data_IF_310413758295
#
_entry.id   IF_310413758295
#
_cell.length_a   1.000
_cell.length_b   1.000
_cell.length_c   1.000
_cell.angle_alpha   90.00
_cell.angle_beta   90.00
_cell.angle_gamma   90.00
#
_symmetry.space_group_name_H-M   'P 1'
#
loop_
_entity.id
_entity.type
_entity.pdbx_description
1 polymer ?
#
# COMPACT_ATOMS: atom_id res chain seq x y z
N UNK A 1 51.95 -7.81 -41.59
CA UNK A 1 50.91 -7.60 -42.94
C UNK A 1 49.59 -7.36 -42.89
N UNK A 2 49.09 -5.61 -43.23
CA UNK A 2 48.66 -5.40 -44.20
C UNK A 2 47.33 -6.28 -45.02
N UNK A 3 46.53 -6.02 -44.99
CA UNK A 3 45.58 -4.98 -45.78
C UNK A 3 44.19 -4.36 -45.64
N UNK A 4 44.44 -3.20 -45.56
CA UNK A 4 43.30 -2.18 -45.53
C UNK A 4 42.01 -2.61 -46.85
N UNK A 5 40.82 -2.64 -46.78
CA UNK A 5 39.72 -2.09 -47.45
C UNK A 5 39.43 -1.61 -46.65
N UNK A 6 39.40 -0.42 -47.61
CA UNK A 6 38.57 0.99 -47.94
C UNK A 6 37.20 0.66 -48.80
N UNK A 7 35.96 0.57 -48.53
CA UNK A 7 35.21 1.09 -49.56
C UNK A 7 33.96 2.26 -48.85
N UNK A 8 34.62 3.31 -49.53
CA UNK A 8 33.68 4.34 -49.87
C UNK A 8 32.79 4.45 -51.10
N UNK A 9 31.68 4.74 -50.35
CA UNK A 9 30.22 5.12 -51.03
C UNK A 9 29.09 5.35 -50.52
N UNK A 10 29.55 6.52 -50.85
CA UNK A 10 28.44 7.99 -50.08
C UNK A 10 26.76 7.46 -51.66
N UNK A 11 25.65 7.38 -50.99
CA UNK A 11 24.53 7.61 -51.68
C UNK A 11 23.29 8.23 -50.64
N UNK A 12 23.23 9.85 -50.41
CA UNK A 12 22.62 10.48 -49.99
C UNK A 12 21.33 10.47 -50.76
N UNK A 13 20.53 9.86 -50.51
CA UNK A 13 18.92 10.29 -50.66
C UNK A 13 18.21 11.18 -49.47
N UNK A 14 17.75 11.82 -50.13
CA UNK A 14 16.99 13.20 -49.30
C UNK A 14 15.81 12.86 -49.69
N UNK A 15 15.37 12.48 -49.02
CA UNK A 15 13.57 12.36 -49.19
C UNK A 15 12.74 13.42 -48.49
N UNK A 16 12.78 14.55 -48.67
CA UNK A 16 11.72 15.68 -47.81
C UNK A 16 10.56 15.55 -48.08
N UNK A 17 9.67 14.96 -47.17
CA UNK A 17 8.82 14.63 -47.04
C UNK A 17 8.02 16.09 -46.24
N UNK A 18 7.69 16.88 -47.18
CA UNK A 18 7.09 17.85 -46.53
C UNK A 18 5.16 17.52 -45.54
N UNK A 19 5.62 16.90 -44.80
CA UNK A 19 4.04 16.84 -44.05
C UNK A 19 3.42 18.52 -43.06
N UNK A 20 2.95 18.79 -43.71
CA UNK A 20 1.62 19.62 -43.17
C UNK A 20 1.26 19.44 -42.16
N UNK A 21 1.89 19.14 -41.10
CA UNK A 21 1.43 19.24 -39.74
C UNK A 21 -0.06 20.16 -39.60
N UNK A 22 -1.27 19.43 -40.12
CA UNK A 22 -2.27 19.80 -39.58
C UNK A 22 -2.43 20.17 -38.03
N UNK A 23 -2.60 21.20 -37.61
CA UNK A 23 -2.94 21.53 -36.21
C UNK A 23 -4.55 21.26 -35.70
N UNK A 24 -4.49 19.43 -35.49
CA UNK A 24 -5.55 19.35 -34.82
C UNK A 24 -5.53 19.93 -33.13
N UNK A 25 -6.39 20.95 -33.01
CA UNK A 25 -6.63 21.10 -31.39
C UNK A 25 -7.66 20.46 -31.23
N UNK A 26 -6.97 19.33 -30.30
CA UNK A 26 -7.62 18.46 -29.91
C UNK A 26 -8.04 18.73 -28.31
N UNK A 27 -8.73 19.51 -27.88
CA UNK A 27 -9.59 19.46 -26.83
C UNK A 27 -9.73 18.61 -26.34
N UNK A 28 -8.21 17.67 -24.97
CA UNK A 28 -8.18 16.91 -24.09
C UNK A 28 -9.61 17.43 -23.49
N UNK A 29 -10.58 16.82 -23.05
CA UNK A 29 -11.42 16.92 -22.18
C UNK A 29 -10.71 17.34 -20.62
N UNK A 30 -10.77 18.29 -19.75
CA UNK A 30 -11.01 18.87 -19.25
C UNK A 30 -10.85 17.76 -17.83
N UNK A 31 -9.47 17.14 -17.25
CA UNK A 31 -9.28 16.08 -16.05
C UNK A 31 -9.96 16.76 -15.10
N UNK A 32 -11.33 16.44 -14.37
CA UNK A 32 -11.32 17.61 -13.09
C UNK A 32 -10.68 17.35 -12.43
N UNK A 33 -9.89 18.81 -12.02
CA UNK A 33 -9.19 19.03 -11.11
C UNK A 33 -9.64 18.43 -9.92
N UNK A 34 -8.42 17.26 -9.67
CA UNK A 34 -8.61 16.75 -8.51
C UNK A 34 -8.20 17.47 -6.77
N UNK A 35 -8.93 19.07 -6.66
CA UNK A 35 -8.93 19.83 -5.37
C UNK A 35 -8.61 18.83 -4.49
N UNK A 36 -7.04 19.11 -4.57
CA UNK A 36 -6.96 18.21 -2.78
C UNK A 36 -6.44 18.79 -1.90
N UNK A 37 -7.43 19.68 -1.62
CA UNK A 37 -7.58 20.40 -0.52
C UNK A 37 -8.68 19.93 0.57
N UNK A 38 -8.68 18.81 0.44
CA UNK A 38 -9.50 18.26 1.59
C UNK A 38 -8.85 18.42 2.99
N UNK A 39 -8.91 19.62 3.54
CA UNK A 39 -8.41 20.18 4.85
C UNK A 39 -8.25 18.41 5.89
N UNK A 40 -6.98 18.19 6.70
CA UNK A 40 -6.72 17.33 7.06
C UNK A 40 -7.88 17.05 8.09
N UNK A 41 -8.32 15.42 7.64
CA UNK A 41 -10.12 15.25 8.28
C UNK A 41 -8.72 14.92 9.91
N UNK A 42 -9.35 15.71 11.22
CA UNK A 42 -9.00 16.03 12.27
C UNK A 42 -9.05 14.53 12.98
N UNK A 43 -7.92 13.41 13.10
CA UNK A 43 -8.07 12.62 13.83
C UNK A 43 -8.32 12.46 15.22
N UNK A 44 -9.37 13.38 15.55
CA UNK A 44 -9.56 13.64 16.75
C UNK A 44 -11.20 13.09 16.85
N UNK A 45 -12.09 12.38 17.47
CA UNK A 45 -11.61 11.74 18.16
C UNK A 45 -11.96 9.83 18.30
N UNK A 46 -11.00 8.83 18.07
CA UNK A 46 -11.92 7.62 17.87
C UNK A 46 -12.04 6.89 19.19
N UNK A 47 -11.87 7.65 20.50
CA UNK A 47 -12.07 7.31 22.06
C UNK A 47 -13.38 7.87 22.71
N UNK A 48 -14.00 7.07 23.14
CA UNK A 48 -15.39 7.96 23.59
C UNK A 48 -15.69 6.72 25.01
N UNK A 49 -16.27 7.24 26.06
CA UNK A 49 -16.73 7.12 27.24
C UNK A 49 -18.33 6.28 27.15
N UNK A 50 -18.28 5.37 27.87
CA UNK A 50 -19.88 4.71 27.90
C UNK A 50 -19.99 4.02 29.26
N UNK A 51 -20.98 4.21 29.95
CA UNK A 51 -21.03 3.67 31.39
C UNK A 51 -22.80 2.93 30.68
N UNK A 52 -22.49 1.73 30.74
CA UNK A 52 -23.64 1.00 30.93
C UNK A 52 -23.72 -0.02 31.56
N UNK A 53 -25.30 0.57 32.33
CA UNK A 53 -25.76 -0.47 33.09
C UNK A 53 -26.33 -2.03 33.64
N UNK A 54 -25.52 -2.70 32.50
CA UNK A 54 -25.79 -4.02 32.13
C UNK A 54 -27.13 -4.26 31.39
N UNK A 55 -28.01 -5.42 30.90
CA UNK A 55 -28.48 -5.69 30.08
C UNK A 55 -27.90 -6.24 28.94
N UNK A 56 -28.40 -6.58 27.64
CA UNK A 56 -28.25 -7.65 26.73
C UNK A 56 -27.25 -6.58 25.55
N UNK A 57 -26.30 -7.77 25.12
CA UNK A 57 -25.28 -7.39 24.27
C UNK A 57 -26.04 -6.11 22.96
N UNK A 58 -27.31 -6.69 22.40
CA UNK A 58 -27.91 -5.20 21.92
C UNK A 58 -28.19 -3.87 22.40
N UNK A 59 -28.37 -3.77 23.55
CA UNK A 59 -28.35 -2.97 24.38
C UNK A 59 -27.31 -2.23 24.48
N UNK A 60 -26.07 -2.82 25.02
CA UNK A 60 -24.60 -2.60 24.67
C UNK A 60 -24.35 -1.56 23.28
N UNK A 61 -24.83 -2.89 22.31
CA UNK A 61 -24.56 -1.79 20.61
C UNK A 61 -25.60 -0.80 20.50
N UNK A 62 -26.40 -0.62 21.21
CA UNK A 62 -27.47 0.68 20.76
C UNK A 62 -26.92 1.70 21.69
N UNK A 63 -26.31 1.61 22.66
CA UNK A 63 -25.54 2.86 24.05
C UNK A 63 -24.63 2.90 22.87
N UNK A 64 -23.59 2.13 22.52
CA UNK A 64 -22.22 2.52 21.43
C UNK A 64 -22.73 3.30 20.15
N UNK A 65 -23.59 2.73 19.59
CA UNK A 65 -24.57 3.74 18.42
C UNK A 65 -24.64 4.97 18.64
N UNK A 66 -25.22 5.46 19.68
CA UNK A 66 -25.49 6.40 20.55
C UNK A 66 -24.52 7.69 20.38
N UNK A 67 -23.01 7.00 20.99
CA UNK A 67 -21.92 7.29 20.97
C UNK A 67 -21.69 7.58 19.58
N UNK A 68 -21.53 6.81 18.62
CA UNK A 68 -20.82 6.05 17.31
C UNK A 68 -21.52 6.23 16.54
N UNK A 69 -22.75 7.18 15.65
CA UNK A 69 -23.68 6.66 14.64
C UNK A 69 -22.88 5.84 13.85
N UNK A 70 -21.59 6.16 13.48
CA UNK A 70 -21.24 5.79 11.70
C UNK A 70 -20.58 4.20 12.45
N UNK A 71 -20.48 3.57 13.45
CA UNK A 71 -19.97 2.27 13.79
C UNK A 71 -20.94 1.49 12.92
N UNK A 72 -20.00 0.54 12.17
CA UNK A 72 -20.45 -1.01 11.53
C UNK A 72 -20.21 -1.82 12.48
N UNK A 73 -21.28 -2.41 12.92
CA UNK A 73 -21.29 -3.79 14.10
C UNK A 73 -22.14 -4.35 13.90
N UNK A 74 -22.47 -5.74 13.42
CA UNK A 74 -23.17 -6.83 13.10
C UNK A 74 -23.47 -7.63 14.14
N UNK A 75 -24.42 -7.91 14.55
CA UNK A 75 -24.84 -9.19 15.28
C UNK A 75 -25.28 -10.60 14.78
N UNK A 76 -25.05 -11.24 15.10
CA UNK A 76 -25.27 -12.57 14.64
C UNK A 76 -26.31 -12.94 15.77
N UNK A 77 -26.98 -13.50 15.61
CA UNK A 77 -28.07 -14.58 16.79
C UNK A 77 -27.30 -15.70 17.04
N UNK A 78 -27.24 -15.96 18.69
CA UNK A 78 -28.22 -15.33 19.12
C UNK A 78 -27.13 -14.76 20.49
N UNK A 79 -26.45 -13.91 19.45
CA UNK A 79 -25.39 -13.22 20.22
C UNK A 79 -25.97 -11.17 20.91
N UNK A 80 -27.30 -11.19 20.67
CA UNK A 80 -28.04 -10.06 20.82
C UNK A 80 -28.32 -10.59 22.45
N UNK A 81 -29.15 -11.71 22.74
CA UNK A 81 -29.81 -11.79 23.34
C UNK A 81 -28.91 -11.99 25.23
N UNK A 82 -27.70 -12.12 24.89
CA UNK A 82 -26.88 -12.13 25.92
C UNK A 82 -26.66 -11.07 26.86
N UNK A 83 -26.96 -11.49 28.20
CA UNK A 83 -26.58 -10.88 29.06
C UNK A 83 -25.62 -10.43 29.64
N UNK A 84 -24.87 -9.21 29.95
CA UNK A 84 -23.88 -8.24 29.93
C UNK A 84 -23.89 -7.92 31.41
N UNK A 85 -22.83 -7.31 32.36
CA UNK A 85 -23.07 -7.12 33.58
C UNK A 85 -22.68 -5.66 33.50
N UNK A 86 -23.46 -4.75 34.54
CA UNK A 86 -22.51 -3.10 34.70
C UNK A 86 -21.29 -3.01 34.23
N UNK A 87 -20.89 -2.46 33.33
CA UNK A 87 -19.65 -1.91 32.88
C UNK A 87 -18.93 0.08 32.72
N UNK A 88 -18.16 0.46 32.98
CA UNK A 88 -17.79 1.59 32.82
C UNK A 88 -16.45 1.43 32.13
N UNK A 89 -16.49 2.18 30.66
CA UNK A 89 -15.69 2.19 29.70
C UNK A 89 -15.34 3.84 29.43
N UNK A 90 -13.91 4.50 29.50
CA UNK A 90 -13.29 5.39 29.97
C UNK A 90 -12.19 5.86 28.43
N UNK A 91 -12.43 6.72 27.71
CA UNK A 91 -11.19 6.44 26.50
C UNK A 91 -10.97 5.80 25.77
N UNK A 92 -12.02 4.65 25.65
CA UNK A 92 -11.62 3.75 24.86
C UNK A 92 -11.93 3.89 23.57
N UNK A 93 -11.26 2.91 22.42
CA UNK A 93 -11.93 3.44 21.32
C UNK A 93 -12.88 1.96 20.98
N UNK A 94 -13.74 1.52 19.65
CA UNK A 94 -14.66 1.06 19.38
C UNK A 94 -14.30 0.07 19.81
N UNK A 95 -13.15 -0.86 19.39
CA UNK A 95 -12.66 -2.07 19.05
C UNK A 95 -12.51 -2.52 20.77
N UNK A 96 -11.57 -1.87 21.38
CA UNK A 96 -11.61 -2.15 22.60
C UNK A 96 -12.36 -2.49 23.73
N UNK A 97 -13.56 -1.32 23.27
CA UNK A 97 -14.81 -1.47 23.75
C UNK A 97 -15.80 -2.83 23.50
N UNK A 98 -15.45 -3.60 22.78
CA UNK A 98 -16.20 -4.50 22.10
C UNK A 98 -15.39 -6.03 22.88
N UNK A 99 -13.76 -5.27 22.61
CA UNK A 99 -13.07 -7.18 23.17
C UNK A 99 -13.16 -7.13 25.06
N UNK A 100 -13.74 -5.71 25.38
CA UNK A 100 -13.49 -6.11 27.48
C UNK A 100 -15.07 -6.61 27.37
N UNK A 101 -15.85 -6.43 26.05
CA UNK A 101 -17.42 -7.52 26.91
C UNK A 101 -17.11 -8.97 26.43
N UNK A 102 -16.41 -9.14 25.40
CA UNK A 102 -15.98 -10.44 24.94
C UNK A 102 -15.10 -11.49 25.51
N UNK A 103 -14.65 -11.08 26.56
CA UNK A 103 -14.12 -11.72 28.01
C UNK A 103 -14.96 -11.22 28.93
N UNK A 104 -15.85 -10.29 28.90
CA UNK A 104 -16.57 -10.61 30.24
C UNK A 104 -17.34 -11.93 30.54
N UNK A 105 -17.22 -11.80 31.91
CA UNK A 105 -18.26 -13.33 32.06
C UNK A 105 -19.48 -12.97 31.87
N UNK A 106 -19.66 -13.96 30.74
CA UNK A 106 -21.72 -13.64 30.10
C UNK A 106 -22.46 -14.76 30.82
N UNK A 107 -23.04 -14.38 31.27
CA UNK A 107 -24.52 -15.73 31.92
C UNK A 107 -25.66 -15.69 31.39
N UNK A 108 -26.22 -16.43 30.59
CA UNK A 108 -27.54 -16.14 29.87
C UNK A 108 -28.50 -16.48 31.74
N UNK A 109 -29.79 -15.75 31.44
CA UNK A 109 -31.31 -15.80 32.62
C UNK A 109 -31.10 -17.48 32.92
N UNK A 110 -31.19 -18.72 31.45
CA UNK A 110 -31.48 -19.63 32.21
C UNK A 110 -29.91 -20.69 32.74
N UNK A 111 -29.13 -20.10 32.92
CA UNK A 111 -27.44 -20.26 33.83
C UNK A 111 -26.81 -20.80 32.90
N UNK A 112 -27.13 -20.96 31.66
CA UNK A 112 -26.02 -21.39 30.75
C UNK A 112 -25.03 -20.33 30.11
N UNK A 113 -23.87 -20.78 30.49
CA UNK A 113 -22.74 -19.81 30.17
C UNK A 113 -22.80 -19.93 28.44
N UNK A 114 -22.69 -18.71 28.14
CA UNK A 114 -22.29 -18.40 26.74
C UNK A 114 -21.31 -17.73 26.53
N UNK A 115 -20.49 -18.12 25.31
CA UNK A 115 -19.24 -17.33 24.99
C UNK A 115 -19.44 -16.47 23.68
N UNK A 116 -19.39 -15.03 23.76
CA UNK A 116 -19.54 -14.31 22.94
C UNK A 116 -17.96 -14.35 22.24
N UNK A 117 -18.05 -14.44 20.82
CA UNK A 117 -16.90 -14.21 19.76
C UNK A 117 -17.14 -13.19 18.87
N UNK A 118 -16.23 -12.49 19.13
CA UNK A 118 -15.73 -10.95 17.72
C UNK A 118 -14.64 -11.43 16.67
N UNK A 119 -15.14 -11.49 15.60
CA UNK A 119 -14.30 -11.22 14.36
C UNK A 119 -14.51 -10.19 13.78
N UNK A 120 -13.54 -9.07 13.41
CA UNK A 120 -13.25 -8.39 12.27
C UNK A 120 -12.47 -8.75 11.39
N UNK A 121 -13.23 -8.90 10.46
CA UNK A 121 -12.59 -9.52 8.66
C UNK A 121 -12.25 -8.09 8.62
N UNK A 122 -10.73 -7.48 8.61
CA UNK A 122 -9.88 -6.49 8.26
C UNK A 122 -10.58 -5.44 7.15
N UNK A 123 -10.40 -4.37 6.91
CA UNK A 123 -10.66 -3.66 6.15
C UNK A 123 -9.90 -3.76 4.94
N UNK A 124 -10.30 -4.49 3.83
CA UNK A 124 -9.27 -4.74 2.03
C UNK A 124 -8.92 -3.00 1.82
N UNK A 125 -9.75 -1.47 2.53
CA UNK A 125 -9.76 -0.22 1.87
C UNK A 125 -9.62 0.47 3.14
N UNK A 126 -9.84 1.76 3.04
CA UNK A 126 -10.42 2.96 3.60
C UNK A 126 -11.47 2.87 4.14
N UNK A 127 -12.45 1.90 4.62
CA UNK A 127 -14.09 1.51 5.08
C UNK A 127 -13.57 1.47 6.69
N UNK A 128 -14.68 2.11 7.33
CA UNK A 128 -15.25 2.30 8.43
C UNK A 128 -15.11 0.41 8.93
N UNK A 129 -14.13 -0.44 10.10
CA UNK A 129 -13.84 -1.45 10.41
C UNK A 129 -15.28 -2.19 10.86
N UNK A 130 -15.72 -3.27 10.23
CA UNK A 130 -16.82 -4.31 10.53
C UNK A 130 -16.30 -4.99 11.69
N UNK A 131 -17.12 -4.88 13.06
CA UNK A 131 -17.26 -5.72 13.91
C UNK A 131 -18.06 -6.57 13.92
N UNK A 132 -18.43 -7.85 13.38
CA UNK A 132 -19.08 -9.02 13.70
C UNK A 132 -19.01 -9.78 15.15
N UNK A 133 -20.18 -9.42 15.90
CA UNK A 133 -20.43 -10.70 17.22
C UNK A 133 -21.07 -11.56 16.91
N UNK A 134 -20.91 -12.56 17.70
CA UNK A 134 -21.34 -14.24 17.23
C UNK A 134 -21.22 -14.52 18.59
N UNK A 135 -22.53 -15.22 18.85
CA UNK A 135 -22.70 -15.54 20.35
C UNK A 135 -22.82 -17.50 20.06
N UNK A 136 -22.09 -17.72 20.78
CA UNK A 136 -21.88 -19.38 20.74
C UNK A 136 -22.56 -20.00 21.84
N UNK A 137 -23.32 -20.63 21.76
CA UNK A 137 -23.94 -21.39 22.77
C UNK A 137 -23.24 -22.47 22.66
N UNK A 138 -22.71 -22.40 24.22
CA UNK A 138 -21.71 -23.85 24.57
C UNK A 138 -23.12 -24.44 25.53
N UNK A 139 -23.93 -25.02 24.88
CA UNK A 139 -24.38 -25.85 25.35
C UNK A 139 -23.29 -27.08 26.13
N UNK A 140 -22.98 -26.86 27.64
CA UNK A 140 -22.25 -27.78 28.64
C UNK A 140 -22.26 -29.39 27.57
N UNK A 141 -21.24 -29.05 26.69
CA UNK A 141 -20.84 -29.78 25.70
C UNK A 141 -20.96 -31.44 26.26
N UNK A 142 -22.43 -32.03 26.18
CA UNK A 142 -22.67 -33.29 27.32
C UNK A 142 -21.46 -33.45 28.18
N UNK A 143 -22.14 -33.12 29.73
CA UNK A 143 -21.07 -33.76 30.73
C UNK A 143 -21.54 -35.01 30.22
N UNK A 144 -21.28 -35.64 28.76
CA UNK A 144 -20.77 -37.29 28.91
C UNK A 144 -20.33 -37.28 29.92
N UNK A 145 -20.50 -38.20 31.16
CA UNK A 145 -20.31 -38.40 32.30
C UNK A 145 -18.74 -38.30 32.14
N UNK A 146 -17.91 -37.33 32.27
CA UNK A 146 -16.35 -38.43 32.22
C UNK A 146 -16.05 -39.50 32.96
N UNK A 147 -15.98 -40.69 32.86
CA UNK A 147 -16.18 -41.60 33.46
C UNK A 147 -15.01 -41.71 34.47
N UNK A 148 -16.00 -41.32 36.04
CA UNK A 148 -14.69 -41.16 37.07
C UNK A 148 -13.49 -42.11 37.21
N UNK A 149 -13.00 -41.85 36.21
CA UNK A 149 -11.23 -42.30 36.20
C UNK A 149 -10.48 -41.97 37.04
N UNK A 150 -9.46 -42.82 37.71
CA UNK A 150 -8.89 -42.61 38.92
C UNK A 150 -8.21 -41.00 38.60
N UNK A 151 -8.63 -40.65 40.29
CA UNK A 151 -8.28 -39.18 40.19
C UNK A 151 -7.28 -38.40 40.50
N UNK A 152 -5.94 -39.35 39.83
CA UNK A 152 -4.91 -38.77 39.82
C UNK A 152 -3.62 -38.97 38.70
N UNK A 153 -4.17 -39.47 37.35
CA UNK A 153 -3.62 -39.65 36.23
C UNK A 153 -3.67 -38.71 35.56
N UNK A 154 -2.82 -37.24 35.21
CA UNK A 154 -3.00 -36.14 34.37
C UNK A 154 -2.92 -37.24 33.07
N UNK A 155 -4.56 -36.63 32.09
CA UNK A 155 -5.16 -37.42 31.14
C UNK A 155 -3.90 -36.64 29.62
N UNK A 156 -3.27 -37.40 29.52
CA UNK A 156 -2.33 -37.05 28.19
C UNK A 156 -3.05 -36.57 27.06
N UNK A 157 -3.27 -35.55 26.33
CA UNK A 157 -3.59 -34.80 24.99
C UNK A 157 -2.69 -35.01 24.29
N UNK A 158 -3.29 -34.60 22.47
CA UNK A 158 -2.31 -34.38 21.48
C UNK A 158 -3.24 -33.07 20.93
N UNK A 159 -2.56 -32.03 21.13
CA UNK A 159 -3.17 -30.91 20.36
C UNK A 159 -2.21 -30.44 18.88
N UNK A 160 -2.58 -30.51 17.47
CA UNK A 160 -1.89 -29.72 16.46
C UNK A 160 -1.90 -28.36 16.53
N UNK A 161 -1.18 -27.55 16.28
CA UNK A 161 -0.88 -26.39 16.22
C UNK A 161 -0.15 -25.97 14.91
N UNK A 162 -1.11 -24.76 14.03
CA UNK A 162 0.48 -24.33 12.64
C UNK A 162 1.35 -23.50 13.06
N UNK A 163 2.17 -23.63 12.42
CA UNK A 163 3.56 -22.56 12.50
C UNK A 163 3.16 -21.88 11.19
N UNK A 164 2.65 -21.56 10.28
CA UNK A 164 2.80 -21.36 9.35
C UNK A 164 2.71 -19.38 9.04
N UNK A 165 2.40 -19.41 10.02
CA UNK A 165 2.35 -17.60 10.31
C UNK A 165 3.45 -16.83 11.55
N UNK A 166 4.17 -18.15 11.99
CA UNK A 166 5.19 -17.74 12.89
C UNK A 166 6.80 -18.29 11.96
N UNK A 167 7.14 -19.36 11.02
CA UNK A 167 7.78 -19.46 10.60
C UNK A 167 8.28 -19.39 9.14
N UNK A 168 9.06 -18.64 8.75
CA UNK A 168 9.26 -18.12 7.24
C UNK A 168 10.42 -17.48 6.83
N UNK A 169 10.82 -17.30 5.96
CA UNK A 169 12.30 -17.12 5.45
C UNK A 169 12.97 -15.84 5.75
N UNK A 170 11.90 -14.59 6.41
CA UNK A 170 11.70 -13.80 6.99
C UNK A 170 11.95 -13.68 8.38
N UNK A 171 11.02 -14.56 8.82
CA UNK A 171 10.70 -14.38 9.89
C UNK A 171 11.75 -15.41 11.04
N UNK A 172 11.06 -16.32 12.25
CA UNK A 172 11.87 -17.30 13.23
C UNK A 172 12.15 -18.20 12.66
N UNK A 173 13.09 -18.69 12.58
CA UNK A 173 13.39 -20.51 12.42
C UNK A 173 12.72 -21.56 12.80
N UNK A 174 12.54 -22.86 12.67
CA UNK A 174 11.69 -23.38 13.34
C UNK A 174 12.48 -24.02 14.42
N UNK A 175 14.00 -23.80 14.94
CA UNK A 175 14.33 -24.56 16.22
C UNK A 175 14.90 -23.48 16.64
N UNK A 176 14.16 -22.58 16.51
CA UNK A 176 14.13 -21.17 17.48
C UNK A 176 13.06 -21.56 18.45
N UNK A 177 11.89 -21.50 17.29
CA UNK A 177 10.60 -21.64 17.87
C UNK A 177 10.71 -23.20 18.81
N UNK A 178 10.91 -24.47 17.94
CA UNK A 178 11.04 -25.79 18.93
C UNK A 178 11.69 -25.36 20.22
N UNK A 179 12.76 -24.30 20.64
CA UNK A 179 13.96 -24.48 21.70
C UNK A 179 13.00 -23.57 22.51
N UNK A 180 11.75 -22.28 21.91
CA UNK A 180 11.46 -21.41 22.98
C UNK A 180 10.20 -21.97 23.82
N UNK A 181 9.97 -22.86 22.81
CA UNK A 181 8.76 -24.18 23.53
C UNK A 181 9.44 -25.00 24.71
N UNK A 182 10.20 -25.58 24.06
CA UNK A 182 10.65 -26.43 25.02
C UNK A 182 11.55 -26.06 26.44
N UNK A 183 12.10 -24.61 26.45
CA UNK A 183 12.62 -23.86 27.52
C UNK A 183 11.02 -23.39 28.19
N UNK A 184 9.59 -23.20 27.66
CA UNK A 184 8.81 -22.75 28.00
C UNK A 184 8.50 -23.44 29.10
N UNK A 185 8.24 -24.72 28.25
CA UNK A 185 7.27 -25.94 29.38
C UNK A 185 8.38 -26.43 30.12
N UNK A 186 9.85 -26.68 30.13
CA UNK A 186 10.65 -26.95 31.21
C UNK A 186 10.42 -26.09 32.13
N UNK A 187 10.27 -24.58 32.28
CA UNK A 187 9.95 -23.78 33.06
C UNK A 187 8.86 -23.62 33.83
N UNK A 188 7.85 -24.02 33.38
CA UNK A 188 6.47 -23.77 33.94
C UNK A 188 5.59 -25.41 33.76
N UNK A 189 5.82 -26.17 33.28
CA UNK A 189 5.54 -27.59 33.74
C UNK A 189 5.91 -28.01 34.74
N UNK A 190 5.28 -28.84 35.19
CA UNK A 190 5.63 -29.70 36.46
C UNK A 190 6.21 -31.15 36.05
N UNK A 191 7.50 -31.26 36.26
CA UNK A 191 8.60 -32.54 35.84
C UNK A 191 7.87 -34.26 35.45
N UNK A 192 7.00 -34.03 36.25
CA UNK A 192 6.65 -35.52 36.65
C UNK A 192 6.42 -35.88 34.41
N UNK A 193 5.26 -35.14 34.04
CA UNK A 193 5.34 -35.85 32.83
C UNK A 193 6.29 -34.89 31.44
N UNK A 194 6.62 -35.77 30.69
CA UNK A 194 6.85 -34.92 29.41
C UNK A 194 6.43 -34.94 28.45
N UNK A 195 6.22 -34.20 27.90
CA UNK A 195 6.01 -33.06 26.30
C UNK A 195 6.70 -34.40 25.69
N UNK A 196 5.81 -34.73 24.39
CA UNK A 196 6.41 -34.86 23.32
C UNK A 196 5.75 -34.19 22.28
N UNK A 197 7.07 -33.63 21.74
CA UNK A 197 6.65 -32.43 20.66
C UNK A 197 7.40 -33.03 19.27
N UNK A 198 6.37 -33.14 18.06
CA UNK A 198 6.92 -33.46 16.85
C UNK A 198 6.42 -32.81 15.57
N UNK A 199 7.06 -32.43 15.10
CA UNK A 199 7.42 -31.03 13.92
C UNK A 199 7.27 -31.24 12.46
N UNK A 200 6.23 -31.36 11.56
CA UNK A 200 6.02 -32.02 10.75
C UNK A 200 6.54 -30.42 9.41
N UNK A 201 7.95 -30.52 8.93
CA UNK A 201 8.34 -29.76 8.07
C UNK A 201 7.48 -29.41 6.56
N UNK A 202 6.87 -30.48 6.13
CA UNK A 202 6.00 -29.97 4.79
C UNK A 202 4.84 -29.19 4.88
N UNK A 203 4.41 -29.13 6.13
CA UNK A 203 3.09 -28.54 6.87
C UNK A 203 3.07 -27.44 7.29
N UNK A 204 4.31 -27.15 8.25
CA UNK A 204 4.71 -26.60 9.06
C UNK A 204 3.88 -26.75 10.60
N UNK A 205 3.60 -27.89 11.07
CA UNK A 205 2.42 -28.19 12.02
C UNK A 205 3.26 -28.98 13.09
N UNK A 206 3.48 -28.24 13.91
CA UNK A 206 3.71 -29.02 15.25
C UNK A 206 2.23 -29.86 16.19
N UNK A 207 2.78 -30.97 16.29
CA UNK A 207 1.95 -32.19 16.97
C UNK A 207 2.30 -31.65 18.53
N UNK A 208 1.69 -31.00 19.50
CA UNK A 208 2.11 -31.61 20.86
C UNK A 208 1.40 -31.94 21.71
N UNK A 209 2.09 -32.81 22.51
CA UNK A 209 1.55 -34.76 22.90
C UNK A 209 2.15 -34.14 24.57
N UNK A 210 1.05 -34.14 25.87
CA UNK A 210 1.66 -33.82 27.07
C UNK A 210 -0.17 -33.45 28.03
N UNK A 211 -0.06 -32.96 29.18
CA UNK A 211 -1.31 -32.69 30.35
C UNK A 211 -2.06 -31.57 29.92
N UNK A 212 -2.77 -31.45 30.13
CA UNK A 212 -3.24 -30.32 29.55
C UNK A 212 -3.08 -28.40 29.67
N UNK A 213 -2.44 -28.63 31.24
CA UNK A 213 -1.42 -27.49 31.74
C UNK A 213 -0.06 -27.06 30.73
N UNK A 214 0.48 -28.64 29.89
CA UNK A 214 1.57 -28.32 29.32
C UNK A 214 1.23 -27.92 27.92
N UNK A 215 0.49 -27.82 27.79
CA UNK A 215 -0.59 -28.02 26.25
C UNK A 215 -0.65 -26.35 25.96
N UNK A 216 -1.30 -25.72 26.82
CA UNK A 216 -1.62 -24.89 27.84
C UNK A 216 -0.54 -23.60 27.35
N UNK A 217 0.64 -23.85 28.01
CA UNK A 217 1.96 -23.41 27.88
C UNK A 217 2.49 -23.35 26.28
N UNK A 218 2.59 -24.53 25.41
CA UNK A 218 2.93 -24.58 24.12
C UNK A 218 1.41 -23.43 23.43
N UNK A 219 0.46 -23.37 23.80
CA UNK A 219 -0.12 -22.55 23.02
C UNK A 219 0.24 -21.17 23.38
N UNK A 220 0.28 -20.87 24.69
CA UNK A 220 0.60 -19.23 25.42
C UNK A 220 1.67 -18.53 24.42
N UNK A 221 3.16 -19.57 24.37
CA UNK A 221 4.51 -19.86 23.86
C UNK A 221 3.94 -18.92 22.10
N UNK A 222 3.54 -20.05 21.81
CA UNK A 222 3.42 -19.59 20.16
C UNK A 222 2.22 -18.39 19.83
N UNK A 223 1.43 -18.08 21.03
CA UNK A 223 0.69 -16.89 20.51
C UNK A 223 1.92 -15.55 20.78
N UNK A 224 2.73 -15.56 21.89
CA UNK A 224 3.77 -14.76 21.84
C UNK A 224 4.55 -14.64 20.80
N UNK A 225 4.75 -15.84 20.80
CA UNK A 225 6.15 -15.79 19.23
C UNK A 225 5.66 -15.28 17.93
N UNK A 226 4.16 -15.42 17.93
CA UNK A 226 3.08 -14.98 16.65
C UNK A 226 3.65 -13.27 16.55
N UNK A 227 3.01 -12.72 18.04
CA UNK A 227 3.01 -11.50 17.95
C UNK A 227 4.60 -10.49 18.05
N UNK A 228 5.20 -11.44 18.59
CA UNK A 228 6.97 -10.88 17.75
C UNK A 228 7.06 -10.92 16.67
N UNK A 229 6.73 -12.38 15.77
CA UNK A 229 6.82 -12.27 14.46
C UNK A 229 6.45 -11.40 13.93
N UNK A 230 4.88 -11.13 13.95
CA UNK A 230 4.38 -9.63 13.28
C UNK A 230 4.94 -8.86 13.28
N UNK A 231 5.98 -7.98 14.74
CA UNK A 231 6.31 -7.16 14.98
C UNK A 231 7.77 -7.15 13.93
N UNK A 232 8.24 -8.25 13.98
CA UNK A 232 9.58 -8.31 13.15
C UNK A 232 9.08 -7.82 11.53
N UNK A 233 8.34 -8.68 10.95
CA UNK A 233 7.41 -8.34 10.04
C UNK A 233 7.23 -7.12 9.29
N UNK A 234 6.50 -6.39 10.19
CA UNK A 234 6.16 -4.52 10.36
C UNK A 234 7.51 -3.73 9.98
N UNK A 235 7.97 -4.25 11.25
CA UNK A 235 9.61 -3.08 11.01
C UNK A 235 10.09 -4.01 9.31
N UNK A 236 10.12 -4.72 9.24
CA UNK A 236 11.03 -4.81 7.98
C UNK A 236 10.44 -4.37 6.98
N UNK A 237 8.82 -4.27 6.72
CA UNK A 237 8.18 -3.69 5.60
C UNK A 237 8.33 -2.00 5.28
N UNK A 238 8.57 -1.77 7.09
CA UNK A 238 9.07 -0.25 7.42
C UNK A 238 10.21 0.09 6.28
N UNK A 239 11.33 -0.96 6.49
CA UNK A 239 12.65 -0.50 6.51
C UNK A 239 12.76 -0.77 4.40
N UNK A 240 11.90 -1.71 4.34
CA UNK A 240 11.65 -1.82 2.40
C UNK A 240 10.90 -0.64 2.19
N UNK A 241 9.59 -0.07 2.57
CA UNK A 241 9.37 1.30 2.21
C UNK A 241 10.06 2.18 2.62
N UNK A 242 11.08 2.34 3.16
CA UNK A 242 12.30 3.90 3.27
C UNK A 242 13.46 3.87 2.26
N UNK A 243 13.81 2.54 1.75
CA UNK A 243 14.47 1.92 1.03
C UNK A 243 13.73 2.26 -0.55
N UNK A 244 12.44 2.10 -0.50
CA UNK A 244 11.57 2.21 -1.75
C UNK A 244 11.51 3.71 -1.93
N UNK A 245 11.53 4.64 -1.25
CA UNK A 245 11.10 6.12 -0.92
C UNK A 245 12.61 6.16 -1.52
N UNK A 246 13.59 6.46 -0.53
CA UNK A 246 14.98 7.16 -1.33
C UNK A 246 14.91 6.80 -2.43
N UNK A 247 14.80 5.36 -2.98
CA UNK A 247 15.09 5.09 -4.84
C UNK A 247 14.19 5.94 -5.66
N UNK A 248 13.17 6.18 -5.38
CA UNK A 248 12.16 6.92 -5.33
C UNK A 248 12.66 8.85 -5.36
N UNK A 249 13.42 9.27 -4.71
CA UNK A 249 14.24 10.28 -4.29
C UNK A 249 15.34 11.02 -5.22
N UNK A 250 15.95 9.82 -5.42
CA UNK A 250 16.97 9.77 -6.56
C UNK A 250 16.53 9.67 -7.81
N UNK A 251 15.36 8.54 -8.33
CA UNK A 251 14.79 8.57 -9.87
C UNK A 251 14.57 10.59 -9.67
N UNK A 252 13.77 10.96 -8.96
CA UNK A 252 13.20 12.21 -9.18
C UNK A 252 14.08 13.17 -9.19
N UNK A 253 15.51 13.25 -8.70
CA UNK A 253 16.26 14.14 -8.88
C UNK A 253 17.00 14.13 -10.06
N UNK A 254 17.09 12.83 -10.27
CA UNK A 254 18.03 12.57 -12.10
C UNK A 254 16.93 13.31 -12.77
N UNK A 255 15.64 13.01 -12.88
CA UNK A 255 14.81 13.25 -14.05
C UNK A 255 14.60 15.10 -14.10
N UNK A 256 14.64 15.95 -12.39
CA UNK A 256 14.84 17.14 -12.44
C UNK A 256 16.41 18.02 -13.31
N UNK A 257 17.42 17.26 -13.15
CA UNK A 257 18.67 17.31 -13.72
C UNK A 257 18.27 17.47 -15.37
N UNK A 258 17.84 16.15 -15.49
CA UNK A 258 17.98 15.95 -17.56
C UNK A 258 16.81 17.08 -17.43
N UNK A 259 15.68 17.52 -17.06
CA UNK A 259 14.55 18.48 -17.48
C UNK A 259 15.87 19.80 -17.31
N UNK A 260 16.28 20.08 -16.70
CA UNK A 260 17.11 21.20 -16.56
C UNK A 260 18.00 20.96 -18.02
N UNK A 261 18.84 20.14 -17.94
CA UNK A 261 19.53 20.38 -19.31
C UNK A 261 18.66 20.38 -20.90
N UNK A 262 17.75 19.82 -20.14
CA UNK A 262 16.52 19.88 -21.87
C UNK A 262 16.24 21.82 -21.92
N UNK A 263 15.99 22.11 -20.55
CA UNK A 263 15.42 23.97 -20.58
C UNK A 263 16.94 24.29 -21.32
N UNK A 264 18.23 24.43 -20.88
CA UNK A 264 19.43 24.70 -21.18
C UNK A 264 19.92 24.27 -22.82
N UNK A 265 18.90 23.53 -23.44
CA UNK A 265 19.01 22.92 -25.00
C UNK A 265 17.68 24.09 -25.31
N UNK A 266 16.99 23.97 -24.76
CA UNK A 266 15.76 24.91 -25.42
C UNK A 266 15.96 26.15 -25.89
N UNK A 267 16.42 26.73 -24.39
CA UNK A 267 17.17 28.19 -24.90
C UNK A 267 18.12 27.84 -25.70
N UNK A 268 19.08 27.76 -25.85
CA UNK A 268 20.28 27.64 -26.98
C UNK A 268 19.47 27.76 -28.58
N UNK A 269 18.78 26.53 -28.60
CA UNK A 269 17.94 26.54 -29.66
C UNK A 269 17.29 28.27 -29.84
N UNK A 270 16.82 28.93 -29.06
CA UNK A 270 15.80 29.72 -29.41
C UNK A 270 16.91 30.88 -29.69
N UNK A 271 17.87 31.03 -29.34
CA UNK A 271 19.06 31.94 -29.40
C UNK A 271 19.04 31.61 -31.11
N UNK A 272 19.77 30.49 -31.52
CA UNK A 272 20.12 30.16 -33.08
C UNK A 272 19.07 30.31 -33.81
N UNK A 273 17.54 29.90 -33.17
CA UNK A 273 16.86 30.52 -34.26
C UNK A 273 16.33 32.01 -33.98
N UNK A 274 16.46 32.76 -33.12
CA UNK A 274 16.58 34.18 -33.50
C UNK A 274 17.77 34.95 -34.36
N UNK A 275 18.82 34.55 -34.14
CA UNK A 275 19.93 34.31 -34.86
C UNK A 275 19.45 34.39 -36.36
N UNK A 276 19.02 32.88 -36.98
CA UNK A 276 18.46 32.63 -38.10
C UNK A 276 17.23 33.48 -38.62
N UNK A 277 16.80 33.93 -37.69
CA UNK A 277 16.04 34.98 -38.56
C UNK A 277 16.62 36.64 -38.79
N UNK A 278 17.22 36.44 -37.89
CA UNK A 278 18.06 37.98 -38.01
C UNK A 278 19.13 37.75 -39.60
N UNK A 279 19.87 36.70 -39.68
CA UNK A 279 20.53 36.67 -40.85
C UNK A 279 19.48 36.91 -42.43
N UNK A 280 18.50 36.17 -42.02
CA UNK A 280 16.95 35.51 -43.23
C UNK A 280 16.66 37.45 -43.31
N UNK A 281 16.59 37.83 -42.16
CA UNK A 281 15.79 39.62 -42.41
C UNK A 281 17.13 40.61 -43.55
N UNK A 282 18.46 40.25 -42.90
CA UNK A 282 19.41 40.75 -43.70
C UNK A 282 19.76 40.43 -45.38
N UNK A 283 19.51 38.94 -45.44
CA UNK A 283 19.66 38.69 -46.79
C UNK A 283 18.27 39.35 -47.91
N UNK A 284 17.47 39.41 -46.89
CA UNK A 284 16.23 39.69 -47.81
C UNK A 284 16.04 41.08 -48.13
N UNK A 285 17.35 42.12 -47.59
CA UNK A 285 17.14 43.44 -47.76
C UNK A 285 18.26 43.47 -48.30
N UNK A 286 19.09 42.61 -48.61
CA UNK A 286 20.62 42.78 -49.52
C UNK A 286 19.80 42.16 -50.93
N UNK A 287 19.23 41.30 -51.15
CA UNK A 287 18.15 40.59 -52.24
C UNK A 287 17.09 42.28 -52.71
N UNK A 288 16.38 42.52 -51.69
CA UNK A 288 15.21 44.16 -52.40
C UNK A 288 16.60 45.21 -52.91
N UNK A 289 18.42 45.10 -52.00
CA UNK A 289 19.19 46.36 -52.79
C UNK A 289 19.73 46.15 -54.29
N UNK A 290 19.68 44.75 -54.05
CA UNK A 290 20.05 44.03 -55.76
C UNK A 290 19.06 44.25 -56.28
N UNK A 291 18.32 44.03 -56.17
CA UNK A 291 16.55 44.33 -57.38
C UNK A 291 16.27 45.71 -57.56
N UNK A 292 16.88 46.65 -56.60
CA UNK A 292 16.61 48.19 -57.03
C UNK A 292 18.05 48.34 -57.76
N UNK A 293 19.35 48.41 -57.65
CA UNK A 293 20.13 48.23 -58.45
C UNK A 293 19.99 47.70 -59.65
N UNK A 294 19.52 46.83 -59.99
CA UNK A 294 19.35 46.14 -61.15
C UNK A 294 18.42 47.10 -62.20
N UNK A 295 17.54 47.50 -61.27
CA UNK A 295 16.35 47.97 -62.10
C UNK A 295 16.87 49.49 -62.41
N UNK A 296 17.79 49.95 -61.96
CA UNK A 296 18.89 51.06 -62.26
C UNK A 296 19.71 51.14 -63.52
N UNK A 297 19.81 50.07 -63.32
CA UNK A 297 20.79 49.61 -64.40
C UNK A 297 19.93 49.53 -65.55
N UNK A 298 18.98 48.65 -65.62
CA UNK A 298 18.08 48.80 -66.92
C UNK A 298 17.93 49.98 -67.23
N UNK A 299 17.19 50.99 -66.68
CA UNK A 299 16.83 52.39 -66.89
C UNK A 299 17.86 53.42 -67.96
N UNK A 300 19.30 53.00 -66.82
CA UNK A 300 20.27 53.59 -67.80
C UNK A 300 20.54 52.97 -68.82
N UNK A 301 20.60 52.07 -68.88
CA UNK A 301 21.21 51.11 -70.02
C UNK A 301 19.74 51.58 -71.16
N UNK A 302 18.73 51.71 -71.09
CA UNK A 302 17.36 52.02 -71.80
C UNK A 302 18.13 53.61 -72.28
N UNK A 303 18.15 54.40 -71.65
CA UNK A 303 18.59 55.64 -71.87
C UNK A 303 19.62 55.68 -72.58
N UNK A 304 20.69 54.93 -72.53
CA UNK A 304 21.84 54.95 -73.24
C UNK A 304 21.69 54.51 -75.02
N UNK A 305 20.79 53.28 -74.73
CA UNK A 305 20.19 53.14 -76.35
C UNK A 305 19.62 53.95 -77.04
N UNK A 306 18.94 54.66 -76.05
CA UNK A 306 17.95 56.32 -76.73
C UNK A 306 18.89 57.12 -77.34
N UNK A 307 19.77 57.21 -76.72
CA UNK A 307 20.98 58.68 -76.93
C UNK A 307 21.93 57.42 -78.16
N UNK A 308 22.06 56.31 -78.05
CA UNK A 308 22.87 55.97 -79.68
C UNK A 308 22.20 56.01 -80.84
N UNK A 309 20.99 55.71 -80.21
CA UNK A 309 20.12 55.80 -81.39
C UNK A 309 19.72 57.23 -82.33
N UNK A 310 19.89 58.42 -81.26
CA UNK A 310 19.60 59.49 -81.53
C UNK A 310 21.00 60.17 -82.29
N UNK A 311 21.96 59.99 -82.33
CA UNK A 311 23.61 59.60 -82.66
C UNK A 311 23.50 59.40 -83.92
N UNK A 312 22.78 58.09 -84.31
CA UNK A 312 22.72 56.91 -85.33
C UNK A 312 21.76 57.68 -86.56
N UNK A 313 21.21 58.96 -86.01
CA UNK A 313 20.36 59.27 -87.39
C UNK A 313 20.86 60.64 -88.26
N UNK A 314 21.72 60.27 -89.52
CA UNK A 314 22.14 61.25 -90.09
C UNK A 314 21.10 62.57 -90.16
#
# INVERSE_FOLDING_TARGET
MRTMSRFRSATLITAILVGTAGVMTTTAPASPRQDSNAAPQTLRSDFFDIDFPGGTVDAFRKAVLAKKPNANIVLLPPAGEITLPPIQLRGVMLQSAFAVIVNAPTQRADGVQQRLSMNSPGTDGNGAPIIVLQGDLRTPMNAQPQPAGPTGESRIRSQPFSLSDIIGEDMLKKDDVLTAIEMSVATFGDDAAKTELRFHEPTNMLVARGPMEQLFTVEQTLNVLMESAQVVAHRNSITQSLADTDQLRLQLRAQKDDNAALRDQVERAAIVHEQLQRAMAERDEALHKLSMLTHELEITRIRLDDCQQKLAKP
#
